data_IF_100005296045
#
_entry.id   IF_100005296045
#
_cell.length_a   1.000
_cell.length_b   1.000
_cell.length_c   1.000
_cell.angle_alpha   90.00
_cell.angle_beta   90.00
_cell.angle_gamma   90.00
#
_symmetry.space_group_name_H-M   'P 1'
#
loop_
_entity.id
_entity.type
_entity.pdbx_description
1 polymer ?
#
# COMPACT_ATOMS: atom_id res chain seq x y z
N UNK A 1 -29.27 16.56 -41.97
CA UNK A 1 -28.06 16.94 -41.04
C UNK A 1 -26.86 16.17 -40.37
N UNK A 2 -25.97 16.13 -41.24
CA UNK A 2 -24.73 15.33 -40.90
C UNK A 2 -24.34 15.39 -39.50
N UNK A 3 -24.37 14.50 -38.52
CA UNK A 3 -23.80 14.31 -37.49
C UNK A 3 -22.28 14.33 -37.72
N UNK A 4 -22.02 15.72 -36.97
CA UNK A 4 -20.31 15.76 -37.09
C UNK A 4 -20.79 15.49 -35.72
N UNK A 5 -19.93 13.95 -35.41
CA UNK A 5 -19.26 13.82 -34.33
C UNK A 5 -17.75 14.25 -34.27
N UNK A 6 -17.28 14.77 -32.97
CA UNK A 6 -16.43 15.71 -32.20
C UNK A 6 -16.00 14.65 -31.31
N UNK A 7 -14.77 14.56 -31.15
CA UNK A 7 -14.14 13.80 -30.49
C UNK A 7 -13.85 13.85 -29.09
N UNK A 8 -14.48 12.91 -27.90
CA UNK A 8 -14.47 13.54 -26.57
C UNK A 8 -13.29 13.20 -25.44
N UNK A 9 -12.63 14.52 -25.11
CA UNK A 9 -11.43 14.16 -24.91
C UNK A 9 -10.92 13.22 -23.73
N UNK A 10 -12.21 12.33 -22.69
CA UNK A 10 -11.95 11.40 -22.23
C UNK A 10 -11.74 9.97 -22.40
N UNK A 11 -12.15 9.67 -23.50
CA UNK A 11 -11.90 8.28 -23.63
C UNK A 11 -11.49 8.21 -25.67
N UNK A 12 -10.34 7.54 -25.96
CA UNK A 12 -10.12 7.43 -27.09
C UNK A 12 -10.98 6.72 -27.67
N UNK A 13 -11.15 6.71 -29.01
CA UNK A 13 -12.26 5.53 -30.13
C UNK A 13 -11.48 4.05 -29.43
N UNK A 14 -12.55 3.63 -29.23
CA UNK A 14 -12.00 1.87 -29.04
C UNK A 14 -13.64 1.35 -28.34
N UNK A 15 -13.43 0.03 -28.50
CA UNK A 15 -14.18 -1.08 -28.20
C UNK A 15 -14.58 -0.78 -27.03
N UNK A 16 -16.19 -0.80 -26.50
CA UNK A 16 -16.58 -1.09 -25.18
C UNK A 16 -15.46 -2.17 -23.75
N UNK A 17 -15.60 -3.21 -25.24
CA UNK A 17 -14.87 -4.11 -24.08
C UNK A 17 -13.42 -3.71 -23.65
N UNK A 18 -13.03 -2.71 -24.63
CA UNK A 18 -11.65 -2.11 -24.09
C UNK A 18 -11.85 -1.20 -22.77
N UNK A 19 -13.00 -0.42 -23.27
CA UNK A 19 -13.38 0.88 -22.17
C UNK A 19 -13.73 -0.07 -21.03
N UNK A 20 -14.47 -0.81 -20.70
CA UNK A 20 -14.82 -1.15 -19.23
C UNK A 20 -13.60 -2.32 -18.42
N UNK A 21 -12.71 -2.46 -19.78
CA UNK A 21 -11.56 -3.53 -19.07
C UNK A 21 -10.58 -2.76 -18.63
N UNK A 22 -10.12 -1.70 -19.46
CA UNK A 22 -8.66 -0.60 -19.13
C UNK A 22 -9.00 0.57 -18.81
N UNK A 23 -9.68 1.15 -19.18
CA UNK A 23 -10.32 2.81 -18.77
C UNK A 23 -11.03 3.28 -17.81
N UNK A 24 -12.39 2.33 -17.58
CA UNK A 24 -13.31 3.02 -16.61
C UNK A 24 -13.22 1.71 -15.31
N UNK A 25 -13.76 2.37 -14.31
CA UNK A 25 -14.02 1.64 -13.35
C UNK A 25 -15.55 1.04 -13.42
N UNK A 26 -15.16 -0.18 -12.98
CA UNK A 26 -16.78 -1.38 -13.28
C UNK A 26 -16.32 -1.83 -11.65
N UNK A 27 -15.55 -1.66 -10.59
CA UNK A 27 -15.50 -2.26 -9.31
C UNK A 27 -15.52 -1.81 -8.10
N UNK A 28 -15.58 -0.06 -8.37
CA UNK A 28 -15.88 0.39 -7.29
C UNK A 28 -16.98 0.70 -7.12
N UNK A 29 -17.80 0.43 -5.51
CA UNK A 29 -19.25 0.71 -5.12
C UNK A 29 -19.74 1.93 -5.87
N UNK A 30 -20.97 2.24 -6.56
CA UNK A 30 -21.56 3.55 -7.17
C UNK A 30 -22.16 3.99 -5.84
N UNK A 31 -21.78 5.66 -6.48
CA UNK A 31 -21.72 6.54 -5.74
C UNK A 31 -23.32 7.07 -5.20
N UNK A 32 -23.85 7.42 -4.44
CA UNK A 32 -25.33 7.71 -4.32
C UNK A 32 -25.57 8.83 -5.86
N UNK A 33 -24.95 10.16 -6.38
CA UNK A 33 -25.33 10.30 -7.80
C UNK A 33 -25.41 9.68 -8.87
N UNK A 34 -24.79 8.62 -8.76
CA UNK A 34 -24.87 7.41 -9.81
C UNK A 34 -26.31 6.98 -9.36
N UNK A 35 -26.18 6.08 -9.13
CA UNK A 35 -27.43 5.55 -8.28
C UNK A 35 -28.97 5.96 -8.53
N UNK A 36 -28.87 7.90 -8.14
CA UNK A 36 -30.02 8.76 -8.45
C UNK A 36 -30.03 8.51 -9.91
N UNK A 37 -29.35 8.81 -10.79
CA UNK A 37 -29.22 8.27 -12.38
C UNK A 37 -30.09 7.31 -12.58
N UNK A 38 -29.36 5.85 -12.03
CA UNK A 38 -30.04 4.83 -12.70
C UNK A 38 -31.55 4.57 -12.19
N UNK A 39 -32.32 5.46 -10.77
CA UNK A 39 -33.46 4.96 -10.55
C UNK A 39 -34.60 5.68 -11.69
N UNK A 40 -34.10 6.45 -12.70
CA UNK A 40 -34.37 7.19 -13.33
C UNK A 40 -34.49 6.03 -15.13
N UNK A 41 -33.21 4.76 -15.11
CA UNK A 41 -33.35 4.21 -15.95
C UNK A 41 -34.32 2.81 -15.90
N UNK A 42 -35.00 2.44 -14.08
CA UNK A 42 -35.38 1.27 -14.09
C UNK A 42 -36.58 1.44 -14.44
N UNK A 43 -36.95 0.12 -15.26
CA UNK A 43 -38.27 0.38 -15.68
C UNK A 43 -39.43 -0.22 -14.54
N UNK A 44 -38.68 -1.13 -13.81
CA UNK A 44 -40.00 -1.24 -12.15
C UNK A 44 -39.79 -0.09 -11.34
N UNK A 45 -41.41 -0.11 -10.97
CA UNK A 45 -41.31 1.03 -9.96
C UNK A 45 -40.72 0.83 -8.38
N UNK A 46 -40.76 -0.84 -8.22
CA UNK A 46 -40.14 -1.40 -6.97
C UNK A 46 -38.64 -1.73 -6.98
N UNK A 47 -38.06 -1.44 -7.92
CA UNK A 47 -36.62 -1.43 -8.32
C UNK A 47 -36.42 -0.19 -8.11
N UNK A 48 -37.08 0.86 -9.01
CA UNK A 48 -36.77 2.70 -9.03
C UNK A 48 -36.79 3.24 -7.44
N UNK A 49 -38.19 2.90 -6.81
CA UNK A 49 -37.93 2.88 -5.23
C UNK A 49 -36.72 2.95 -4.53
N UNK A 50 -36.48 1.58 -4.75
CA UNK A 50 -35.52 0.98 -4.01
C UNK A 50 -33.96 1.45 -4.30
N UNK A 51 -33.62 2.35 -5.27
CA UNK A 51 -32.49 2.76 -5.72
C UNK A 51 -32.59 4.21 -5.24
N UNK A 52 -33.92 4.62 -5.22
CA UNK A 52 -34.32 6.51 -4.80
C UNK A 52 -33.73 6.27 -3.23
N UNK A 53 -33.77 5.18 -2.51
CA UNK A 53 -33.62 5.52 -1.23
C UNK A 53 -32.42 5.60 -0.87
N UNK A 54 -31.99 4.38 -1.23
CA UNK A 54 -29.95 4.30 -1.52
C UNK A 54 -29.65 5.86 -2.03
N UNK A 55 -30.04 6.56 -3.19
CA UNK A 55 -29.45 7.31 -3.68
C UNK A 55 -29.87 9.13 -2.90
N UNK A 56 -30.77 8.65 -1.37
CA UNK A 56 -31.32 9.47 -0.81
C UNK A 56 -30.87 9.67 0.85
N UNK A 57 -30.40 8.23 1.06
CA UNK A 57 -30.60 7.98 2.81
C UNK A 57 -29.33 7.58 2.91
N UNK A 58 -27.94 8.70 2.92
CA UNK A 58 -26.75 8.26 3.15
C UNK A 58 -26.06 7.21 4.40
N UNK A 59 -27.27 6.62 5.49
CA UNK A 59 -26.95 6.27 6.28
C UNK A 59 -27.29 4.76 5.95
N UNK A 60 -28.15 4.53 5.07
CA UNK A 60 -28.98 3.31 4.09
C UNK A 60 -27.71 2.83 3.09
N UNK A 61 -27.21 3.90 2.71
CA UNK A 61 -26.37 4.08 1.64
C UNK A 61 -25.18 2.90 2.06
N UNK A 62 -24.77 3.70 3.11
CA UNK A 62 -23.18 3.03 4.05
C UNK A 62 -23.48 2.08 4.19
N UNK A 63 -24.77 1.01 5.03
CA UNK A 63 -25.08 0.15 5.55
C UNK A 63 -24.69 -0.90 4.61
N UNK A 64 -25.78 -0.51 2.99
CA UNK A 64 -25.86 -1.41 2.04
C UNK A 64 -24.13 -2.02 1.47
N UNK A 65 -23.85 -0.81 1.36
CA UNK A 65 -22.35 -0.35 0.46
C UNK A 65 -21.26 -1.04 1.11
N UNK A 66 -21.32 -1.13 2.74
CA UNK A 66 -20.62 -1.99 3.79
C UNK A 66 -20.58 -3.09 3.80
N UNK A 67 -21.98 -3.47 3.83
CA UNK A 67 -22.19 -5.25 3.93
C UNK A 67 -21.67 -5.76 2.40
N UNK A 68 -22.62 -5.41 1.28
CA UNK A 68 -22.43 -6.31 -0.02
C UNK A 68 -21.02 -5.81 -0.71
N UNK A 69 -20.58 -4.04 -0.82
CA UNK A 69 -19.59 -3.84 -1.42
C UNK A 69 -19.87 -4.34 -2.83
N UNK A 70 -20.87 -3.57 -3.54
CA UNK A 70 -21.23 -4.37 -4.59
C UNK A 70 -20.62 -3.52 -5.90
N UNK A 71 -20.01 -4.21 -6.95
CA UNK A 71 -19.74 -3.69 -7.90
C UNK A 71 -20.77 -3.18 -9.08
N UNK A 72 -20.54 -2.77 -10.37
CA UNK A 72 -21.45 -2.17 -11.15
C UNK A 72 -22.72 -3.93 -11.86
N UNK A 73 -21.87 -4.94 -12.02
CA UNK A 73 -23.04 -5.82 -12.18
C UNK A 73 -23.13 -6.01 -11.24
N UNK A 74 -22.84 -6.59 -10.18
CA UNK A 74 -24.00 -6.78 -8.62
C UNK A 74 -25.05 -5.87 -8.41
N UNK A 75 -24.47 -4.53 -8.87
CA UNK A 75 -26.04 -3.84 -8.80
C UNK A 75 -27.33 -4.08 -9.69
N UNK A 76 -26.69 -4.07 -11.20
CA UNK A 76 -27.89 -4.19 -12.23
C UNK A 76 -28.06 -5.71 -11.61
N UNK A 77 -27.51 -6.64 -11.54
CA UNK A 77 -27.96 -7.98 -11.06
C UNK A 77 -29.02 -7.97 -9.91
N UNK A 78 -28.83 -7.36 -8.96
CA UNK A 78 -29.85 -6.52 -8.12
C UNK A 78 -30.80 -5.62 -8.62
N UNK A 79 -30.69 -5.06 -9.35
CA UNK A 79 -32.10 -4.44 -9.96
C UNK A 79 -31.76 -4.48 -11.31
N UNK A 80 -32.95 -5.46 -11.56
CA UNK A 80 -32.75 -6.40 -12.97
C UNK A 80 -33.24 -5.36 -14.03
N UNK A 81 -34.57 -4.32 -13.57
CA UNK A 81 -34.94 -3.54 -14.39
C UNK A 81 -34.38 -2.47 -14.66
N UNK A 82 -32.90 -2.04 -14.44
CA UNK A 82 -32.17 -0.70 -15.08
C UNK A 82 -31.44 -1.14 -15.95
N UNK A 83 -31.97 -0.64 -17.11
CA UNK A 83 -31.00 -0.88 -18.20
C UNK A 83 -30.59 0.89 -18.75
N UNK A 84 -29.25 0.47 -18.68
CA UNK A 84 -28.54 1.56 -18.76
C UNK A 84 -27.90 1.49 -20.07
N UNK A 85 -27.89 2.40 -20.98
CA UNK A 85 -26.77 2.57 -22.34
C UNK A 85 -26.34 2.89 -22.47
N UNK A 86 -25.57 2.42 -23.57
CA UNK A 86 -23.92 2.25 -23.39
C UNK A 86 -23.24 3.47 -23.50
N UNK A 87 -24.01 4.19 -23.82
CA UNK A 87 -23.56 6.00 -24.24
C UNK A 87 -23.12 6.75 -22.36
N UNK A 88 -24.16 6.16 -21.78
CA UNK A 88 -24.33 6.78 -20.22
C UNK A 88 -23.37 6.14 -19.87
N UNK A 89 -22.77 4.78 -19.53
CA UNK A 89 -21.91 4.20 -18.89
C UNK A 89 -20.59 4.20 -19.37
N UNK A 90 -19.94 4.87 -20.47
CA UNK A 90 -18.96 5.78 -21.21
C UNK A 90 -19.05 6.78 -20.46
N UNK A 91 -20.00 7.76 -20.20
CA UNK A 91 -19.74 9.20 -20.02
C UNK A 91 -19.60 9.07 -18.09
N UNK A 92 -19.97 8.33 -17.61
CA UNK A 92 -20.83 8.39 -16.43
C UNK A 92 -19.76 7.42 -15.29
N UNK A 93 -19.10 6.76 -16.02
CA UNK A 93 -18.66 5.79 -14.92
C UNK A 93 -16.87 6.46 -14.95
N UNK A 94 -16.26 6.32 -13.57
CA UNK A 94 -15.10 6.52 -13.33
C UNK A 94 -13.86 6.46 -13.97
N UNK A 95 -12.69 7.32 -14.09
CA UNK A 95 -12.12 7.07 -15.19
C UNK A 95 -10.84 5.63 -13.88
N UNK A 96 -10.97 4.41 -14.32
CA UNK A 96 -9.88 3.41 -14.08
C UNK A 96 -8.61 4.45 -13.33
N UNK A 97 -8.01 4.31 -11.87
CA UNK A 97 -7.15 4.84 -11.62
C UNK A 97 -5.92 4.08 -11.38
N UNK A 98 -4.44 4.28 -11.71
CA UNK A 98 -3.43 3.46 -11.46
C UNK A 98 -3.39 3.29 -10.35
N UNK A 99 -2.55 2.14 -9.91
CA UNK A 99 -2.10 1.51 -8.16
C UNK A 99 -0.90 1.77 -8.53
N UNK A 100 -0.28 2.11 -7.72
CA UNK A 100 1.04 2.48 -7.05
C UNK A 100 1.47 0.98 -6.21
N UNK A 101 2.92 1.24 -6.48
CA UNK A 101 3.78 -0.49 -6.06
C UNK A 101 5.28 0.22 -5.61
N UNK A 102 5.57 0.04 -4.39
CA UNK A 102 7.06 0.66 -4.45
C UNK A 102 8.21 -0.30 -5.02
N UNK A 103 8.73 0.16 -5.50
CA UNK A 103 10.02 -0.74 -6.47
C UNK A 103 10.53 -1.44 -5.52
N UNK A 104 10.38 -3.00 -5.74
CA UNK A 104 11.23 -3.92 -4.90
C UNK A 104 12.83 -4.28 -5.50
N UNK A 105 13.27 -3.63 -6.46
CA UNK A 105 14.67 -4.17 -7.37
C UNK A 105 15.61 -2.97 -7.24
N UNK A 106 16.73 -2.85 -7.69
CA UNK A 106 17.49 -1.96 -8.27
C UNK A 106 18.17 -1.81 -9.07
N UNK A 107 17.81 -0.93 -10.08
CA UNK A 107 18.63 -0.60 -11.26
C UNK A 107 19.96 -1.30 -11.73
N UNK A 108 20.73 -0.75 -10.80
CA UNK A 108 22.40 -1.79 -10.73
C UNK A 108 22.73 -3.22 -10.98
N UNK A 109 21.07 -3.95 -10.57
CA UNK A 109 21.10 -5.47 -10.63
C UNK A 109 20.08 -5.87 -11.83
N UNK A 110 19.06 -5.22 -11.99
CA UNK A 110 18.17 -5.48 -12.92
C UNK A 110 18.01 -3.73 -13.73
N UNK A 111 18.72 -3.74 -14.30
CA UNK A 111 18.66 -2.49 -15.29
C UNK A 111 17.83 -2.68 -16.30
N UNK A 112 16.90 -4.13 -16.74
CA UNK A 112 16.13 -4.02 -17.07
C UNK A 112 14.68 -4.79 -16.92
N UNK A 113 14.70 -4.82 -15.46
CA UNK A 113 13.47 -5.75 -15.03
C UNK A 113 12.57 -4.83 -13.28
N UNK A 114 12.03 -4.57 -13.43
CA UNK A 114 11.10 -4.06 -12.13
C UNK A 114 10.39 -5.15 -11.63
N UNK A 115 10.79 -5.35 -9.99
CA UNK A 115 10.19 -6.13 -9.36
C UNK A 115 9.30 -5.61 -8.39
N UNK A 116 8.10 -6.09 -8.06
CA UNK A 116 7.08 -5.61 -7.36
C UNK A 116 7.07 -7.06 -6.41
N UNK A 117 6.39 -5.94 -4.83
CA UNK A 117 5.87 -6.93 -3.82
C UNK A 117 4.29 -6.80 -3.83
N UNK A 118 3.73 -7.67 -4.57
CA UNK A 118 2.52 -6.86 -4.44
C UNK A 118 1.45 -8.33 -3.30
N UNK A 119 0.59 -7.60 -2.24
CA UNK A 119 -0.18 -8.50 -1.82
C UNK A 119 -0.99 -8.69 -2.48
N UNK A 120 -1.87 -9.84 -2.72
CA UNK A 120 -3.31 -10.36 -3.46
C UNK A 120 -4.35 -10.09 -2.57
N UNK A 121 -5.43 -8.61 -3.27
CA UNK A 121 -5.91 -8.42 -2.05
C UNK A 121 -7.48 -9.35 -2.87
N UNK A 122 -7.86 -10.52 -1.82
CA UNK A 122 -9.47 -11.37 -2.50
C UNK A 122 -9.80 -11.13 -1.07
N UNK A 123 -11.10 -11.00 -1.09
CA UNK A 123 -12.20 -10.92 0.06
C UNK A 123 -13.57 -11.41 -0.18
N UNK A 124 -14.26 -12.32 0.31
CA UNK A 124 -15.83 -12.68 -0.27
C UNK A 124 -16.65 -11.51 0.66
N UNK A 125 -17.62 -10.87 -0.08
CA UNK A 125 -18.69 -10.77 -0.16
C UNK A 125 -20.21 -11.32 0.64
N UNK A 126 -20.77 -10.41 1.00
CA UNK A 126 -21.99 -11.11 1.39
C UNK A 126 -22.96 -11.12 0.20
N UNK A 127 -22.59 -10.73 -0.58
CA UNK A 127 -23.25 -11.00 -1.97
C UNK A 127 -22.97 -11.91 -2.81
N UNK A 128 -23.60 -12.80 -3.09
CA UNK A 128 -23.90 -14.00 -3.79
C UNK A 128 -22.67 -14.64 -4.42
N UNK A 129 -22.40 -15.72 -5.32
CA UNK A 129 -21.93 -16.97 -5.64
C UNK A 129 -20.67 -15.85 -6.81
N UNK A 130 -20.84 -14.81 -6.24
CA UNK A 130 -19.59 -13.87 -7.57
C UNK A 130 -18.35 -14.28 -6.85
N UNK A 131 -17.64 -14.80 -8.10
CA UNK A 131 -15.97 -14.91 -7.88
C UNK A 131 -15.39 -13.36 -6.82
N UNK A 132 -14.65 -13.84 -5.89
CA UNK A 132 -14.14 -12.69 -5.19
C UNK A 132 -13.22 -11.78 -5.80
N UNK A 133 -13.66 -10.42 -5.77
CA UNK A 133 -12.83 -9.21 -6.42
C UNK A 133 -11.23 -9.91 -6.07
N UNK A 134 -10.54 -9.87 -7.09
CA UNK A 134 -9.00 -10.38 -6.90
C UNK A 134 -8.69 -9.14 -7.76
N UNK A 135 -6.68 -8.78 -7.52
CA UNK A 135 -5.96 -7.66 -7.75
C UNK A 135 -5.66 -8.57 -9.80
N UNK A 136 -5.72 -8.30 -10.87
CA UNK A 136 -5.27 -8.46 -11.61
C UNK A 136 -4.13 -9.06 -12.26
N UNK A 137 -3.44 -9.21 -10.91
CA UNK A 137 -1.80 -9.66 -11.04
C UNK A 137 -1.22 -10.69 -10.44
N UNK A 138 -2.79 -11.45 -10.15
CA UNK A 138 -2.34 -12.89 -9.57
C UNK A 138 -1.92 -13.72 -10.70
N UNK A 139 -1.11 -14.68 -11.12
CA UNK A 139 -0.80 -15.49 -12.28
C UNK A 139 -0.97 -15.02 -13.73
N UNK A 140 -0.87 -13.93 -13.70
CA UNK A 140 -1.47 -13.16 -15.42
C UNK A 140 -0.16 -12.92 -15.93
N UNK A 141 0.31 -12.92 -17.09
CA UNK A 141 1.00 -12.18 -18.20
C UNK A 141 0.32 -10.80 -18.52
N UNK A 142 0.35 -9.66 -17.74
CA UNK A 142 -0.23 -8.12 -18.05
C UNK A 142 0.16 -7.90 -18.82
N UNK A 143 0.00 -7.56 -20.48
CA UNK A 143 0.52 -6.39 -20.84
C UNK A 143 -0.09 -4.95 -20.36
N UNK A 144 0.69 -4.36 -19.47
CA UNK A 144 0.48 -3.15 -18.67
C UNK A 144 1.08 -1.84 -19.22
N UNK A 145 0.44 -0.56 -19.16
CA UNK A 145 1.51 0.57 -19.51
C UNK A 145 1.68 0.73 -18.11
N UNK A 146 3.23 1.00 -17.71
CA UNK A 146 3.44 1.44 -16.41
C UNK A 146 4.50 3.03 -16.41
N UNK A 147 3.96 3.79 -15.60
CA UNK A 147 4.77 5.13 -15.56
C UNK A 147 5.24 4.74 -13.87
N UNK A 148 6.59 6.02 -13.96
CA UNK A 148 7.77 6.03 -12.61
C UNK A 148 7.12 7.14 -12.21
N UNK A 149 6.96 7.05 -10.83
CA UNK A 149 6.89 8.06 -10.03
C UNK A 149 7.88 7.95 -8.69
N UNK A 150 9.03 9.29 -9.06
CA UNK A 150 9.69 9.15 -7.93
C UNK A 150 9.05 9.90 -6.66
N UNK A 151 10.04 8.89 -5.85
CA UNK A 151 9.74 9.84 -4.33
C UNK A 151 11.19 9.85 -3.79
N UNK A 152 11.55 10.98 -3.60
CA UNK A 152 12.52 12.03 -3.53
C UNK A 152 13.29 11.96 -2.09
N UNK A 153 11.58 11.47 -1.08
CA UNK A 153 12.21 11.66 0.18
C UNK A 153 12.13 10.37 0.66
N UNK A 154 12.18 9.38 0.09
CA UNK A 154 12.32 7.80 0.01
C UNK A 154 13.40 7.09 -0.34
N UNK A 155 14.85 7.34 -0.66
CA UNK A 155 15.74 7.27 -0.82
C UNK A 155 17.17 6.94 0.07
N UNK A 156 17.89 5.94 0.04
CA UNK A 156 19.02 6.06 1.22
C UNK A 156 20.03 6.91 1.39
N UNK A 157 20.16 7.59 2.79
CA UNK A 157 21.02 8.60 2.76
C UNK A 157 22.28 8.75 1.71
N UNK A 158 22.89 9.72 1.92
CA UNK A 158 24.05 10.28 0.75
C UNK A 158 25.49 9.60 1.16
N UNK A 159 25.52 9.84 2.30
CA UNK A 159 26.02 9.17 3.52
C UNK A 159 26.36 7.54 3.36
N UNK A 160 27.55 7.09 3.50
CA UNK A 160 27.18 5.46 3.22
C UNK A 160 27.69 4.85 5.57
N UNK A 161 27.63 5.83 5.60
CA UNK A 161 28.15 5.75 7.00
C UNK A 161 27.00 6.08 8.15
N UNK A 162 26.46 6.61 8.13
CA UNK A 162 25.02 7.03 8.89
C UNK A 162 24.11 5.40 8.88
N UNK A 163 24.06 5.27 10.40
CA UNK A 163 22.95 4.13 10.90
C UNK A 163 21.46 4.56 10.14
N UNK A 164 20.89 3.41 9.82
CA UNK A 164 19.69 3.23 9.02
C UNK A 164 18.63 2.50 9.86
N UNK A 165 17.41 2.64 9.94
CA UNK A 165 16.84 1.79 10.83
C UNK A 165 15.34 1.77 9.26
N UNK A 166 14.82 0.58 9.29
CA UNK A 166 13.70 0.48 8.44
C UNK A 166 13.06 -0.64 9.02
N UNK A 167 11.46 -0.27 8.43
CA UNK A 167 10.36 -0.85 9.60
C UNK A 167 9.15 -0.91 8.36
N UNK A 168 9.25 -2.55 7.90
CA UNK A 168 8.51 -2.80 6.75
C UNK A 168 7.63 -3.94 7.10
N UNK A 169 6.78 -4.11 7.81
CA UNK A 169 5.75 -4.95 7.73
C UNK A 169 5.15 -5.39 6.52
N UNK A 170 5.13 -7.21 6.66
CA UNK A 170 4.17 -7.40 5.26
C UNK A 170 4.61 -7.08 4.01
N UNK A 171 3.94 -6.84 2.89
CA UNK A 171 4.04 -5.88 1.68
C UNK A 171 5.32 -4.83 1.72
N UNK A 172 5.64 -3.95 3.07
CA UNK A 172 6.23 -3.02 3.53
C UNK A 172 7.71 -3.01 3.30
N UNK A 173 8.18 -4.37 2.94
CA UNK A 173 9.17 -4.95 2.84
C UNK A 173 9.91 -4.27 1.87
N UNK A 174 8.86 -3.96 0.63
CA UNK A 174 8.80 -4.15 -1.19
C UNK A 174 9.79 -2.69 -1.03
N UNK A 175 10.30 -1.50 -0.76
CA UNK A 175 11.41 -0.94 -0.72
C UNK A 175 12.64 -0.85 -0.34
N UNK A 176 12.55 -1.43 0.70
CA UNK A 176 13.74 -2.24 1.61
C UNK A 176 14.61 -3.60 0.91
N UNK A 177 13.91 -4.09 -0.05
CA UNK A 177 14.72 -5.54 -0.63
C UNK A 177 15.39 -4.61 -2.12
N UNK A 178 14.75 -3.34 -1.92
CA UNK A 178 15.77 -2.40 -3.56
C UNK A 178 16.94 -1.68 -2.75
N UNK A 179 16.49 -1.12 -1.63
CA UNK A 179 17.73 -0.70 -0.75
C UNK A 179 18.72 -1.70 -0.38
N UNK A 180 18.84 -2.85 -0.17
CA UNK A 180 19.45 -3.77 0.09
C UNK A 180 20.11 -4.10 -1.23
N UNK A 181 19.26 -4.43 -2.22
CA UNK A 181 20.17 -4.56 -3.69
C UNK A 181 20.95 -3.89 -4.20
N UNK A 182 20.78 -2.18 -3.63
CA UNK A 182 21.38 -0.88 -3.84
C UNK A 182 22.98 -1.06 -3.62
N UNK A 183 22.82 -1.37 -1.98
CA UNK A 183 24.13 -1.40 -0.88
C UNK A 183 24.95 -2.53 -1.13
N UNK A 184 24.38 -3.48 -2.29
CA UNK A 184 25.68 -4.49 -2.76
C UNK A 184 26.12 -4.15 -4.34
N UNK A 185 25.57 -3.52 -4.54
CA UNK A 185 25.91 -3.41 -6.40
C UNK A 185 27.35 -2.12 -6.11
N UNK A 186 27.66 -1.62 -5.00
CA UNK A 186 29.07 -0.87 -4.94
C UNK A 186 30.36 -1.80 -5.07
N UNK A 187 30.07 -3.05 -4.82
CA UNK A 187 31.00 -4.19 -4.50
C UNK A 187 32.07 -4.44 -5.84
N UNK A 188 32.40 -3.97 -6.75
CA UNK A 188 33.24 -4.83 -7.81
C UNK A 188 33.33 -6.60 -8.13
N UNK A 189 32.65 -6.91 -8.61
CA UNK A 189 32.81 -8.79 -8.68
C UNK A 189 31.99 -9.38 -7.72
N UNK A 190 30.97 -10.13 -9.11
CA UNK A 190 30.19 -11.52 -9.25
C UNK A 190 28.97 -10.91 -8.05
N UNK A 191 27.66 -11.97 -8.60
CA UNK A 191 26.52 -11.90 -7.58
C UNK A 191 26.52 -11.57 -6.15
N UNK A 192 27.74 -12.32 -5.50
CA UNK A 192 27.92 -12.29 -4.30
C UNK A 192 29.05 -12.29 -3.47
N UNK A 193 30.40 -11.87 -4.42
CA UNK A 193 31.37 -11.52 -3.84
C UNK A 193 31.70 -10.25 -3.35
N UNK A 194 31.03 -10.06 -2.50
CA UNK A 194 31.07 -8.51 -1.44
C UNK A 194 32.18 -8.12 -0.62
N UNK A 195 33.53 -7.38 -0.89
CA UNK A 195 34.34 -7.32 -0.54
C UNK A 195 33.78 -5.95 0.19
N UNK A 196 33.46 -6.12 1.64
CA UNK A 196 33.20 -5.23 2.34
C UNK A 196 34.27 -4.23 3.23
N UNK A 197 34.97 -3.89 2.25
CA UNK A 197 35.97 -3.15 2.32
C UNK A 197 36.16 -1.64 3.11
N UNK A 198 34.30 -1.42 3.06
CA UNK A 198 33.99 0.20 3.66
C UNK A 198 32.86 -0.03 4.55
N UNK A 199 33.39 0.47 5.97
CA UNK A 199 32.41 0.04 6.86
C UNK A 199 31.32 0.93 6.08
N UNK A 200 30.04 0.42 6.91
CA UNK A 200 28.57 1.17 6.94
C UNK A 200 28.27 1.19 7.97
N UNK A 201 27.50 2.48 7.81
CA UNK A 201 26.44 3.05 8.92
C UNK A 201 25.56 1.36 9.25
N UNK A 202 25.04 1.28 10.47
CA UNK A 202 24.29 -0.12 11.16
C UNK A 202 23.22 -0.01 10.53
N UNK A 203 22.55 -1.43 9.19
CA UNK A 203 21.13 -1.20 8.62
C UNK A 203 20.76 -2.59 9.83
N UNK A 204 19.20 -1.79 10.22
CA UNK A 204 18.58 -2.62 11.05
C UNK A 204 17.05 -2.43 10.10
N UNK A 205 16.52 -4.25 10.18
CA UNK A 205 15.53 -4.06 9.36
C UNK A 205 14.61 -4.57 10.46
N UNK A 206 13.34 -4.31 10.72
CA UNK A 206 12.40 -5.02 11.48
C UNK A 206 11.34 -5.55 10.46
N UNK A 207 10.85 -6.76 10.82
CA UNK A 207 10.15 -6.93 9.62
C UNK A 207 9.06 -7.70 10.35
N UNK A 208 7.48 -7.70 10.15
CA UNK A 208 6.30 -8.13 10.68
C UNK A 208 5.62 -9.06 10.08
N UNK A 209 5.08 -10.06 10.45
CA UNK A 209 4.18 -11.07 9.69
C UNK A 209 3.84 -11.78 10.61
N UNK A 210 2.12 -12.85 9.45
CA UNK A 210 1.69 -13.54 10.85
C UNK A 210 2.38 -14.42 11.46
N UNK A 211 3.64 -15.47 10.77
CA UNK A 211 3.96 -16.56 11.14
C UNK A 211 5.18 -16.51 10.30
N UNK A 212 6.48 -17.42 11.02
CA UNK A 212 7.84 -17.11 10.06
C UNK A 212 7.72 -17.94 9.00
N UNK A 213 6.71 -19.04 8.48
CA UNK A 213 6.75 -19.91 7.04
C UNK A 213 6.27 -18.32 6.02
N UNK A 214 5.70 -17.39 6.15
CA UNK A 214 5.33 -16.35 5.70
C UNK A 214 6.22 -15.13 5.23
N UNK A 215 7.08 -15.25 6.13
CA UNK A 215 7.67 -14.12 6.08
C UNK A 215 8.72 -14.14 4.60
N UNK A 216 8.21 -12.90 4.16
CA UNK A 216 8.84 -11.93 2.65
C UNK A 216 10.13 -12.35 2.69
N UNK A 217 10.43 -12.46 1.58
CA UNK A 217 12.29 -12.43 1.69
C UNK A 217 13.31 -13.24 2.07
N UNK A 218 12.73 -13.83 3.29
CA UNK A 218 13.62 -14.69 4.10
C UNK A 218 15.02 -14.96 3.93
N UNK A 219 15.21 -15.87 2.85
CA UNK A 219 16.60 -16.33 2.57
C UNK A 219 17.14 -15.36 1.95
N UNK A 220 16.70 -14.02 1.29
CA UNK A 220 17.75 -13.12 1.00
C UNK A 220 18.50 -12.15 1.91
N UNK A 221 16.97 -11.89 3.34
CA UNK A 221 17.52 -10.96 3.96
C UNK A 221 18.55 -11.50 5.05
N UNK A 222 18.73 -13.28 4.85
CA UNK A 222 19.73 -13.75 5.58
C UNK A 222 21.11 -13.67 5.04
N UNK A 223 20.96 -13.79 3.77
CA UNK A 223 21.89 -13.42 2.99
C UNK A 223 22.53 -12.63 3.25
N UNK A 224 21.77 -11.23 3.11
CA UNK A 224 22.14 -10.22 3.50
C UNK A 224 23.17 -9.44 4.99
N UNK A 225 22.36 -10.50 5.49
CA UNK A 225 22.99 -10.48 6.93
C UNK A 225 24.25 -11.16 7.01
N UNK A 226 24.48 -12.26 6.57
CA UNK A 226 25.75 -13.10 6.36
C UNK A 226 26.82 -11.85 5.81
N UNK A 227 26.45 -11.54 4.21
CA UNK A 227 27.22 -10.13 3.83
C UNK A 227 27.49 -9.48 4.70
N UNK A 228 27.45 -8.62 5.83
CA UNK A 228 27.09 -7.79 6.57
C UNK A 228 26.61 -6.48 6.29
N UNK A 229 25.75 -6.16 5.35
CA UNK A 229 25.26 -5.44 4.77
C UNK A 229 23.71 -5.05 5.61
N UNK A 230 23.06 -6.23 6.24
CA UNK A 230 22.27 -5.78 7.46
C UNK A 230 23.12 -6.52 8.14
N UNK A 231 23.07 -5.49 9.51
CA UNK A 231 23.83 -5.46 10.85
C UNK A 231 22.55 -6.21 11.98
N UNK A 232 21.55 -6.05 11.67
CA UNK A 232 20.44 -6.41 12.58
C UNK A 232 19.19 -6.80 11.61
N UNK A 233 18.50 -7.70 11.69
CA UNK A 233 16.91 -8.30 11.33
C UNK A 233 16.44 -8.90 12.52
N UNK A 234 15.15 -7.96 12.74
CA UNK A 234 14.57 -8.46 14.11
C UNK A 234 12.95 -8.87 13.37
N UNK A 235 12.31 -10.15 13.78
CA UNK A 235 10.83 -10.65 13.07
C UNK A 235 9.81 -10.11 14.29
N UNK A 236 9.22 -9.89 13.53
CA UNK A 236 7.62 -9.59 15.06
C UNK A 236 6.69 -10.44 14.16
N UNK A 237 6.00 -11.82 14.83
CA UNK A 237 5.07 -12.33 14.62
C UNK A 237 3.94 -12.13 15.25
N UNK A 238 2.83 -12.20 14.46
CA UNK A 238 1.20 -11.89 15.15
C UNK A 238 0.77 -12.86 15.21
N UNK A 239 0.56 -14.00 15.19
CA UNK A 239 0.18 -14.81 15.10
C UNK A 239 0.31 -17.01 15.36
N UNK A 240 1.67 -16.60 16.55
CA UNK A 240 2.17 -17.59 16.83
C UNK A 240 1.06 -18.35 17.86
N UNK A 241 1.04 -19.64 17.94
CA UNK A 241 0.40 -20.15 18.84
C UNK A 241 0.74 -20.51 19.82
N UNK A 242 0.15 -20.17 20.98
CA UNK A 242 0.72 -20.00 22.93
C UNK A 242 1.18 -18.77 22.80
N UNK A 243 1.83 -17.78 21.98
CA UNK A 243 2.38 -17.08 22.03
C UNK A 243 1.78 -15.33 22.17
N UNK A 244 1.71 -14.64 22.71
CA UNK A 244 1.23 -13.09 22.63
C UNK A 244 1.80 -12.35 21.49
N UNK A 245 0.49 -11.96 20.65
CA UNK A 245 0.63 -11.04 19.31
C UNK A 245 2.10 -10.01 19.48
N UNK A 246 2.88 -10.18 19.08
CA UNK A 246 3.57 -8.66 18.21
C UNK A 246 3.63 -8.74 17.35
N UNK A 247 4.03 -7.36 17.24
CA UNK A 247 4.03 -5.99 15.96
C UNK A 247 5.81 -5.47 16.36
N UNK A 248 5.81 -4.82 15.00
CA UNK A 248 7.06 -4.10 14.48
C UNK A 248 7.30 -3.23 15.72
N UNK A 249 6.54 -2.57 16.38
CA UNK A 249 6.35 -1.39 17.19
C UNK A 249 7.20 -2.00 18.57
N UNK A 250 6.52 -3.25 19.06
CA UNK A 250 6.79 -4.02 20.48
C UNK A 250 7.98 -4.11 20.19
N UNK A 251 8.69 -4.74 18.97
CA UNK A 251 10.23 -5.03 18.88
C UNK A 251 11.05 -3.87 18.82
N UNK A 252 10.55 -2.67 18.49
CA UNK A 252 11.23 -0.97 18.71
C UNK A 252 11.31 -0.98 19.77
N UNK A 253 10.36 -1.06 21.17
CA UNK A 253 10.61 -0.94 22.24
C UNK A 253 11.31 -1.70 22.96
N UNK A 254 11.73 -3.08 22.97
CA UNK A 254 12.83 -3.90 23.19
C UNK A 254 14.08 -3.42 22.84
N UNK A 255 14.41 -3.01 21.99
CA UNK A 255 15.51 -2.02 20.85
C UNK A 255 15.56 -1.17 21.24
N UNK A 256 14.57 0.04 22.25
CA UNK A 256 14.67 1.57 22.33
C UNK A 256 16.41 2.17 22.56
N UNK A 257 17.23 1.78 23.37
CA UNK A 257 18.44 1.93 23.63
C UNK A 257 19.12 2.42 22.13
N UNK A 258 19.08 1.38 21.44
CA UNK A 258 19.78 1.26 20.05
C UNK A 258 18.62 2.45 19.06
N UNK A 259 17.72 2.17 19.13
CA UNK A 259 16.52 3.41 18.26
C UNK A 259 16.80 4.71 18.80
N UNK A 260 17.33 5.46 19.93
CA UNK A 260 17.35 6.58 20.24
C UNK A 260 19.09 6.89 19.97
N UNK A 261 19.82 6.02 20.03
CA UNK A 261 20.77 6.01 19.92
C UNK A 261 21.68 6.36 18.24
N UNK A 262 21.05 5.48 17.88
CA UNK A 262 21.22 5.55 16.19
C UNK A 262 20.20 6.63 15.77
N UNK A 263 19.70 7.09 16.15
CA UNK A 263 18.62 7.77 15.39
C UNK A 263 18.79 9.84 15.87
N UNK A 264 18.81 9.55 17.24
CA UNK A 264 18.73 10.89 17.29
C UNK A 264 20.62 11.41 17.60
N UNK A 265 20.97 10.70 18.21
CA UNK A 265 22.70 10.47 18.92
C UNK A 265 23.89 10.60 17.40
N UNK A 266 23.61 9.62 16.65
CA UNK A 266 24.54 9.11 15.89
C UNK A 266 23.70 9.67 13.97
N UNK A 267 22.64 10.63 14.20
CA UNK A 267 22.19 11.04 13.30
C UNK A 267 21.64 10.26 12.13
N UNK A 268 21.64 9.16 12.29
CA UNK A 268 20.72 8.17 11.52
C UNK A 268 19.45 8.59 11.00
N UNK A 269 18.87 7.34 10.05
CA UNK A 269 18.01 7.59 9.46
C UNK A 269 16.93 6.74 9.45
N UNK A 270 15.50 7.20 10.00
CA UNK A 270 14.66 5.93 9.96
C UNK A 270 13.51 6.14 8.85
N UNK A 271 13.47 4.59 8.53
CA UNK A 271 12.04 4.10 7.18
C UNK A 271 10.96 3.58 8.00
N UNK A 272 9.94 3.93 7.35
CA UNK A 272 8.43 3.14 7.65
C UNK A 272 8.21 3.09 7.01
N UNK A 273 7.72 1.76 6.32
CA UNK A 273 6.78 1.43 4.71
C UNK A 273 5.73 0.84 5.26
N UNK A 274 4.41 0.86 5.13
CA UNK A 274 3.94 -0.33 5.09
C UNK A 274 2.00 0.59 5.19
N UNK A 275 0.98 -0.31 5.89
CA UNK A 275 -0.38 0.54 6.03
C UNK A 275 -0.16 1.94 6.94
N UNK A 276 -1.15 2.02 7.44
CA UNK A 276 -1.18 3.87 7.57
C UNK A 276 -1.41 3.40 8.95
N UNK A 277 -2.18 2.85 9.57
CA UNK A 277 -2.41 2.54 10.99
C UNK A 277 -0.73 2.15 11.92
N UNK A 278 -0.23 1.13 11.06
CA UNK A 278 0.86 0.10 11.18
C UNK A 278 2.13 1.73 11.53
N UNK A 279 1.86 2.64 10.45
CA UNK A 279 3.19 3.92 10.13
C UNK A 279 2.54 4.68 11.48
N UNK A 280 1.37 5.10 11.84
CA UNK A 280 1.25 5.42 13.82
C UNK A 280 1.67 5.12 14.57
N UNK A 281 0.91 3.87 14.89
CA UNK A 281 1.45 2.91 15.76
C UNK A 281 3.37 3.31 16.22
N UNK A 282 4.00 3.32 14.69
CA UNK A 282 5.41 3.25 14.88
C UNK A 282 6.35 4.73 14.94
N UNK A 283 5.38 5.53 14.70
CA UNK A 283 5.42 7.15 15.21
C UNK A 283 5.17 7.76 16.38
N UNK A 284 4.31 6.94 17.01
CA UNK A 284 3.98 6.71 18.22
C UNK A 284 5.11 6.64 19.64
N UNK A 285 5.41 5.26 18.50
CA UNK A 285 6.39 4.16 19.56
C UNK A 285 7.86 5.11 19.55
N UNK A 286 7.88 5.56 18.29
CA UNK A 286 9.21 5.99 18.47
C UNK A 286 9.92 7.51 18.98
N UNK A 287 8.41 8.23 19.06
CA UNK A 287 8.09 9.47 20.27
C UNK A 287 8.31 8.87 21.96
N UNK A 288 7.91 7.74 21.66
CA UNK A 288 7.87 7.47 23.37
C UNK A 288 8.88 7.22 23.29
N UNK A 289 10.09 6.62 22.86
CA UNK A 289 11.21 6.15 22.89
C UNK A 289 12.71 7.61 22.81
N UNK A 290 12.10 8.22 22.05
CA UNK A 290 12.59 9.62 22.60
C UNK A 290 12.18 10.72 23.69
N UNK A 291 10.85 10.29 24.02
CA UNK A 291 10.42 10.29 25.64
C UNK A 291 11.59 10.29 26.91
N UNK A 292 11.70 8.66 26.76
CA UNK A 292 11.89 8.34 27.59
C UNK A 292 13.41 8.25 27.78
N UNK A 293 14.12 7.91 26.43
CA UNK A 293 15.58 7.83 26.89
C UNK A 293 16.35 9.01 26.52
N UNK A 294 15.45 10.29 25.98
CA UNK A 294 15.96 11.80 26.01
C UNK A 294 15.55 12.40 27.51
N UNK A 295 14.68 11.93 28.28
CA UNK A 295 13.88 12.07 29.31
C UNK A 295 13.33 13.78 28.98
N UNK A 296 12.89 13.62 27.99
CA UNK A 296 12.29 14.96 27.10
C UNK A 296 10.73 15.69 27.44
N UNK A 297 10.16 16.65 27.66
CA UNK A 297 8.63 16.42 27.71
C UNK A 297 8.16 16.24 26.03
N UNK A 298 6.75 16.41 26.21
CA UNK A 298 5.86 16.28 24.96
C UNK A 298 6.62 17.05 23.58
N UNK A 299 6.41 18.48 24.25
CA UNK A 299 6.74 19.45 23.03
C UNK A 299 8.07 18.94 22.44
N UNK A 300 9.48 18.77 23.53
CA UNK A 300 10.51 19.02 23.09
C UNK A 300 10.56 17.87 22.17
N UNK A 301 10.02 16.61 22.06
CA UNK A 301 9.63 15.42 21.31
C UNK A 301 9.30 15.67 19.84
N UNK A 302 8.08 16.73 19.90
CA UNK A 302 7.63 17.19 18.95
C UNK A 302 8.46 18.05 17.74
N UNK A 303 9.43 18.54 18.33
CA UNK A 303 10.51 19.44 18.07
C UNK A 303 11.62 18.25 17.87
N UNK A 304 11.60 17.38 18.24
CA UNK A 304 12.96 16.31 17.65
C UNK A 304 12.42 15.84 16.47
N UNK A 305 10.80 15.44 16.41
CA UNK A 305 10.26 14.43 15.64
C UNK A 305 10.29 15.33 13.99
N UNK A 306 9.77 16.99 14.39
CA UNK A 306 9.95 17.71 13.09
C UNK A 306 11.16 17.96 12.79
N UNK A 307 12.11 18.34 13.44
CA UNK A 307 13.18 18.06 12.89
C UNK A 307 13.91 17.28 12.22
N UNK A 308 13.93 15.99 12.50
CA UNK A 308 14.01 14.79 11.75
C UNK A 308 13.19 14.92 10.48
N UNK A 309 12.05 15.20 10.38
CA UNK A 309 11.31 15.66 9.03
C UNK A 309 12.12 16.28 8.03
N UNK A 310 12.43 17.78 9.07
CA UNK A 310 12.64 18.70 8.02
C UNK A 310 14.38 18.07 7.63
N UNK A 311 15.17 17.65 8.39
CA UNK A 311 16.35 17.08 7.81
C UNK A 311 16.05 16.19 7.11
N UNK A 312 15.19 15.51 6.37
CA UNK A 312 14.69 14.45 5.44
C UNK A 312 15.79 13.14 6.16
N UNK A 313 15.11 12.96 7.27
CA UNK A 313 16.12 11.83 8.07
C UNK A 313 15.04 10.58 8.93
N UNK A 314 13.40 11.29 8.60
CA UNK A 314 12.31 10.19 9.12
C UNK A 314 11.50 10.63 8.04
N UNK A 315 11.44 8.80 6.94
CA UNK A 315 10.34 8.75 5.81
C UNK A 315 9.63 7.76 6.23
N UNK A 316 8.32 8.17 5.04
CA UNK A 316 7.63 7.45 5.26
C UNK A 316 6.89 7.01 3.77
N UNK A 317 6.49 5.59 3.21
CA UNK A 317 6.00 5.64 2.31
C UNK A 317 4.74 4.40 2.61
N UNK A 318 3.50 4.95 2.98
CA UNK A 318 2.21 4.48 3.45
C UNK A 318 1.34 3.95 1.83
N UNK A 319 1.23 3.05 2.56
CA UNK A 319 -0.14 2.22 1.57
C UNK A 319 -1.49 2.79 2.57
N UNK A 320 -2.47 3.18 1.85
CA UNK A 320 -3.59 3.21 2.28
C UNK A 320 -4.26 4.82 1.62
N UNK A 321 -5.65 4.53 1.63
CA UNK A 321 -6.66 5.83 1.45
C UNK A 321 -6.14 7.14 2.76
N UNK A 322 -5.33 7.99 2.42
CA UNK A 322 -5.41 9.27 3.50
C UNK A 322 -6.74 9.94 2.82
N UNK A 323 -8.02 9.16 3.81
CA UNK A 323 -8.99 9.75 4.36
C UNK A 323 -9.92 10.02 5.51
N UNK A 324 -9.48 11.18 5.78
CA UNK A 324 -10.07 11.81 7.02
C UNK A 324 -11.30 10.63 8.22
N UNK A 325 -11.30 10.03 7.53
CA UNK A 325 -13.19 9.11 8.50
C UNK A 325 -12.98 7.41 7.66
N UNK A 326 -11.95 6.72 7.44
CA UNK A 326 -11.94 5.57 7.38
C UNK A 326 -11.68 4.65 9.11
N UNK A 327 -12.72 4.42 9.23
CA UNK A 327 -12.91 3.29 10.29
C UNK A 327 -12.47 2.15 9.59
N UNK A 328 -11.18 2.02 10.31
CA UNK A 328 -10.60 0.51 10.20
C UNK A 328 -11.65 -0.68 9.68
N UNK A 329 -12.18 -0.89 8.66
CA UNK A 329 -12.65 -2.34 8.68
C UNK A 329 -12.12 -3.43 8.93
N UNK A 330 -12.74 -4.42 9.97
CA UNK A 330 -11.35 -5.50 10.09
C UNK A 330 -11.29 -6.27 8.98
N UNK A 331 -10.07 -6.22 8.18
CA UNK A 331 -10.21 -7.66 7.24
C UNK A 331 -10.15 -8.78 8.25
N UNK A 332 -11.11 -9.77 8.62
CA UNK A 332 -11.49 -10.61 8.66
C UNK A 332 -10.97 -11.28 7.62
N UNK A 333 -9.85 -11.66 7.65
CA UNK A 333 -9.24 -12.87 6.37
C UNK A 333 -9.08 -14.37 7.15
N UNK A 334 -9.84 -15.35 6.79
CA UNK A 334 -9.74 -16.85 7.54
C UNK A 334 -8.57 -17.00 7.51
#
# INVERSE_FOLDING_TARGET
PSHRWYPHERIPPLTMRIALSRYLDITTPPGQQFLRTLATMAQDEGDQRKIKLLATDSVRYEDWKSHLYPNLLEVLEYFPSVEPTPGFLLTHLTPLQPRFYSISSAPEFHPEHIHLTVAVVIYKTQSLDSPPPTNLLKGNEIRSYSSFVCAPNFRLPDSPNVPVIMVGPGTGIAPFRSFLAKKTSGYEGSCYDVDIKKPFGNMTLLIGCRHQKVELYRDETQVMKQLGVLTHVYSAYSRIPGKPKRYVQHTLRDISDKVYREIVQERGHFYVCGDVSMAEDVNQTLRSIIQEHGHMNPVAVDNVVKRLQEENRYHEDIFGNHTENSRSYPQRTS
#
